data_IF_190832673579
#
_entry.id   IF_190832673579
#
_cell.length_a   1.000
_cell.length_b   1.000
_cell.length_c   1.000
_cell.angle_alpha   90.00
_cell.angle_beta   90.00
_cell.angle_gamma   90.00
#
_symmetry.space_group_name_H-M   'P 1'
#
loop_
_entity.id
_entity.type
_entity.pdbx_description
1 polymer ?
#
# COMPACT_ATOMS: atom_id res chain seq x y z
N UNK A 1 -35.93 7.22 -20.20
CA UNK A 1 -35.89 6.34 -19.13
C UNK A 1 -36.37 7.61 -17.77
N UNK A 2 -37.07 6.82 -17.36
CA UNK A 2 -37.89 7.67 -16.46
C UNK A 2 -37.58 6.61 -14.91
N UNK A 3 -37.52 7.18 -14.06
CA UNK A 3 -37.52 6.92 -12.46
C UNK A 3 -38.70 5.38 -12.29
N UNK A 4 -39.56 5.20 -12.98
CA UNK A 4 -40.08 4.26 -12.72
C UNK A 4 -39.89 2.92 -13.80
N UNK A 5 -39.42 3.55 -15.09
CA UNK A 5 -38.54 2.45 -15.86
C UNK A 5 -37.82 1.74 -14.89
N UNK A 6 -36.87 2.47 -14.23
CA UNK A 6 -35.97 1.66 -13.72
C UNK A 6 -36.02 0.75 -12.84
N UNK A 7 -37.63 1.30 -11.66
CA UNK A 7 -38.16 0.66 -10.72
C UNK A 7 -38.59 -0.90 -11.47
N UNK A 8 -39.33 -0.74 -12.34
CA UNK A 8 -40.25 -1.64 -13.33
C UNK A 8 -39.05 -3.03 -13.43
N UNK A 9 -38.19 -2.42 -13.61
CA UNK A 9 -36.89 -3.49 -14.53
C UNK A 9 -35.85 -3.77 -13.26
N UNK A 10 -35.77 -3.26 -12.47
CA UNK A 10 -35.67 -3.84 -10.87
C UNK A 10 -36.24 -4.88 -10.44
N UNK A 11 -37.50 -4.60 -10.23
CA UNK A 11 -38.87 -5.79 -9.71
C UNK A 11 -38.55 -7.15 -10.16
N UNK A 12 -38.62 -6.60 -11.72
CA UNK A 12 -39.18 -7.83 -13.22
C UNK A 12 -37.57 -8.84 -13.09
N UNK A 13 -36.31 -8.25 -12.54
CA UNK A 13 -35.71 -9.16 -12.49
C UNK A 13 -35.15 -9.75 -11.51
N UNK A 14 -35.80 -9.32 -9.96
CA UNK A 14 -35.92 -9.51 -8.94
C UNK A 14 -36.97 -10.88 -8.84
N UNK A 15 -37.35 -11.11 -9.16
CA UNK A 15 -38.90 -12.13 -9.05
C UNK A 15 -38.91 -13.22 -10.60
N UNK A 16 -38.08 -12.90 -11.46
CA UNK A 16 -37.16 -13.83 -12.40
C UNK A 16 -36.28 -14.74 -11.68
N UNK A 17 -35.54 -14.05 -11.00
CA UNK A 17 -34.34 -14.78 -10.01
C UNK A 17 -34.93 -16.00 -8.74
N UNK A 18 -36.39 -15.47 -8.86
CA UNK A 18 -36.94 -16.41 -7.91
C UNK A 18 -37.64 -17.26 -8.45
N UNK A 19 -38.25 -17.78 -9.69
CA UNK A 19 -38.78 -18.92 -10.21
C UNK A 19 -37.65 -19.56 -10.43
N UNK A 20 -36.23 -19.52 -11.00
CA UNK A 20 -35.10 -20.39 -11.75
C UNK A 20 -34.78 -21.51 -10.33
N UNK A 21 -34.79 -21.15 -9.66
CA UNK A 21 -34.31 -22.11 -7.96
C UNK A 21 -35.37 -23.84 -8.25
N UNK A 22 -35.63 -24.04 -8.99
CA UNK A 22 -36.35 -25.35 -8.99
C UNK A 22 -36.02 -26.25 -9.97
N UNK A 23 -34.88 -26.06 -10.49
CA UNK A 23 -34.34 -27.57 -11.40
C UNK A 23 -33.08 -27.93 -11.53
N UNK A 24 -32.93 -29.11 -10.74
CA UNK A 24 -31.73 -29.77 -10.13
C UNK A 24 -30.78 -29.77 -11.38
N UNK A 25 -29.57 -29.73 -10.54
CA UNK A 25 -28.00 -29.86 -11.42
C UNK A 25 -27.13 -30.33 -9.94
N UNK A 26 -26.60 -31.51 -10.26
CA UNK A 26 -26.16 -32.64 -9.23
C UNK A 26 -25.54 -31.62 -7.87
N UNK A 27 -24.87 -31.95 -6.89
CA UNK A 27 -24.23 -31.70 -5.55
C UNK A 27 -22.77 -31.80 -5.99
N UNK A 28 -22.67 -30.64 -5.56
CA UNK A 28 -20.84 -30.26 -5.44
C UNK A 28 -20.90 -30.16 -4.37
N UNK A 29 -20.34 -30.76 -3.77
CA UNK A 29 -19.57 -30.78 -2.53
C UNK A 29 -18.21 -30.90 -2.84
N UNK A 30 -18.11 -29.72 -2.29
CA UNK A 30 -16.54 -28.75 -2.13
C UNK A 30 -16.44 -27.64 -1.75
N UNK A 31 -15.85 -27.44 -0.96
CA UNK A 31 -15.50 -25.78 -0.04
C UNK A 31 -16.12 -24.64 -0.38
N UNK A 32 -16.18 -24.18 0.52
CA UNK A 32 -16.78 -22.48 0.24
C UNK A 32 -15.17 -22.12 -0.09
N UNK A 33 -14.52 -21.99 -0.83
CA UNK A 33 -13.71 -21.10 -1.34
C UNK A 33 -14.51 -19.81 -1.72
N UNK A 34 -13.86 -19.22 -0.17
CA UNK A 34 -13.53 -17.47 -0.42
C UNK A 34 -12.90 -17.21 -1.33
N UNK A 35 -13.38 -16.78 -2.69
CA UNK A 35 -13.08 -16.59 -4.14
C UNK A 35 -11.67 -15.76 -3.64
N UNK A 36 -10.53 -15.74 -3.67
CA UNK A 36 -9.63 -15.22 -3.41
C UNK A 36 -8.96 -14.50 -4.50
N UNK A 37 -9.83 -13.60 -4.91
CA UNK A 37 -9.59 -12.56 -6.66
C UNK A 37 -10.83 -11.86 -6.84
N UNK A 38 -10.75 -10.85 -7.86
CA UNK A 38 -11.75 -9.89 -8.47
C UNK A 38 -11.85 -10.53 -8.94
N UNK A 39 -13.25 -11.02 -9.95
CA UNK A 39 -14.30 -11.33 -10.91
C UNK A 39 -13.88 -11.24 -11.83
N UNK A 40 -14.07 -12.53 -12.27
CA UNK A 40 -13.41 -12.34 -14.45
C UNK A 40 -13.96 -11.55 -14.64
N UNK A 41 -13.35 -10.83 -15.83
CA UNK A 41 -13.82 -9.74 -16.48
C UNK A 41 -14.99 -10.46 -17.50
N UNK A 42 -15.91 -9.15 -17.64
CA UNK A 42 -16.82 -9.53 -18.81
C UNK A 42 -16.36 -9.44 -19.84
N UNK A 43 -17.28 -10.12 -21.29
CA UNK A 43 -16.98 -9.64 -22.52
C UNK A 43 -17.18 -8.23 -23.00
N UNK A 44 -16.07 -7.42 -23.13
CA UNK A 44 -16.41 -6.44 -23.86
C UNK A 44 -16.69 -6.39 -25.85
N UNK A 45 -16.59 -7.26 -26.56
CA UNK A 45 -16.78 -7.02 -28.26
C UNK A 45 -18.20 -6.15 -28.57
N UNK A 46 -19.11 -6.03 -27.65
CA UNK A 46 -20.29 -5.13 -27.80
C UNK A 46 -20.22 -3.52 -27.26
N UNK A 47 -19.12 -3.42 -26.62
CA UNK A 47 -18.55 -2.18 -26.60
C UNK A 47 -17.34 -1.66 -26.56
N UNK A 48 -16.75 -2.15 -28.07
CA UNK A 48 -15.74 -1.89 -28.90
C UNK A 48 -14.41 -2.37 -28.66
N UNK A 49 -14.19 -3.91 -27.61
CA UNK A 49 -13.59 -4.21 -27.38
C UNK A 49 -12.22 -3.79 -26.65
N UNK A 50 -10.89 -4.22 -26.58
CA UNK A 50 -9.87 -4.05 -25.76
C UNK A 50 -9.11 -5.05 -26.22
N UNK A 51 -7.67 -4.34 -26.30
CA UNK A 51 -6.44 -4.93 -26.37
C UNK A 51 -5.86 -5.43 -25.13
N UNK A 52 -5.24 -6.90 -24.69
CA UNK A 52 -4.82 -6.55 -23.47
C UNK A 52 -3.13 -6.94 -23.52
N UNK A 53 -2.67 -6.09 -23.11
CA UNK A 53 -1.07 -5.74 -22.79
C UNK A 53 -0.73 -6.30 -21.61
N UNK A 54 0.85 -7.09 -21.62
CA UNK A 54 1.25 -7.57 -20.51
C UNK A 54 1.31 -6.83 -18.97
N UNK A 55 1.53 -7.12 -18.36
CA UNK A 55 2.09 -5.83 -17.01
C UNK A 55 3.48 -6.46 -17.10
N UNK A 56 4.21 -5.51 -16.79
CA UNK A 56 6.03 -5.43 -16.02
C UNK A 56 5.86 -6.61 -14.93
N UNK A 57 6.95 -7.35 -15.17
CA UNK A 57 7.47 -8.18 -13.79
C UNK A 57 7.52 -7.72 -12.64
N UNK A 58 7.54 -6.53 -12.23
CA UNK A 58 7.39 -5.48 -11.04
C UNK A 58 6.11 -5.21 -10.95
N UNK A 59 5.44 -4.94 -11.83
CA UNK A 59 3.97 -4.93 -11.41
C UNK A 59 3.25 -6.16 -10.98
N UNK A 60 3.63 -6.94 -11.75
CA UNK A 60 2.61 -8.53 -11.25
C UNK A 60 3.31 -8.59 -10.01
N UNK A 61 4.31 -8.62 -9.16
CA UNK A 61 4.25 -8.52 -7.87
C UNK A 61 4.01 -7.48 -7.31
N UNK A 62 3.58 -6.57 -7.09
CA UNK A 62 3.40 -5.24 -6.62
C UNK A 62 1.87 -5.45 -6.58
N UNK A 63 1.37 -5.81 -7.77
CA UNK A 63 -0.76 -5.36 -7.30
C UNK A 63 -0.97 -6.38 -6.30
N UNK A 64 -0.77 -7.74 -6.15
CA UNK A 64 -0.87 -8.71 -5.23
C UNK A 64 -0.87 -8.07 -4.02
N UNK A 65 1.13 -7.54 -3.35
CA UNK A 65 1.30 -6.72 -2.13
C UNK A 65 0.41 -5.72 -2.10
N UNK A 66 0.27 -4.82 -3.10
CA UNK A 66 -0.78 -3.53 -2.28
C UNK A 66 -1.92 -3.62 -1.92
N UNK A 67 -2.96 -5.33 -2.50
CA UNK A 67 -4.01 -5.72 -1.98
C UNK A 67 -4.34 -6.14 -1.02
N UNK A 68 -2.86 -6.51 -0.19
CA UNK A 68 -3.22 -6.92 1.21
C UNK A 68 -3.47 -5.59 1.83
N UNK A 69 -3.17 -4.71 0.89
CA UNK A 69 -3.79 -3.24 2.17
C UNK A 69 -5.04 -3.46 2.21
N UNK A 70 -6.04 -4.01 1.89
CA UNK A 70 -7.47 -3.79 2.75
C UNK A 70 -7.82 -4.89 3.53
N UNK A 71 -6.76 -5.67 4.13
CA UNK A 71 -7.14 -5.96 4.96
C UNK A 71 -6.62 -5.22 6.63
N UNK A 72 -6.22 -4.00 6.14
CA UNK A 72 -6.02 -2.84 7.30
C UNK A 72 -7.34 -1.82 6.77
N UNK A 73 -7.75 -1.43 8.41
CA UNK A 73 -8.75 -0.66 8.85
C UNK A 73 -7.53 1.00 8.73
N UNK A 74 -7.54 1.43 7.57
CA UNK A 74 -6.75 3.00 7.30
C UNK A 74 -7.34 3.96 7.56
N UNK A 75 -6.53 4.29 8.34
CA UNK A 75 -6.53 6.13 8.60
C UNK A 75 -5.25 7.21 8.48
N UNK A 76 -5.56 8.35 7.61
CA UNK A 76 -4.24 8.90 7.62
C UNK A 76 -4.77 10.56 8.17
N UNK A 77 -3.65 10.55 9.04
CA UNK A 77 -3.38 11.80 9.63
C UNK A 77 -2.51 12.82 9.32
N UNK A 78 -3.23 13.92 9.44
CA UNK A 78 -2.66 14.79 8.46
C UNK A 78 -2.11 16.24 9.45
N UNK A 79 -0.47 16.75 9.41
CA UNK A 79 -0.13 17.30 10.56
C UNK A 79 1.21 18.69 9.38
N UNK A 80 1.31 19.80 10.11
CA UNK A 80 2.40 20.64 9.80
C UNK A 80 3.31 20.89 10.57
N UNK A 81 4.70 20.95 10.07
CA UNK A 81 5.98 21.04 10.68
C UNK A 81 6.43 22.08 9.99
N UNK A 82 6.79 23.40 10.99
CA UNK A 82 7.72 24.21 10.58
C UNK A 82 9.58 23.37 11.03
N UNK A 83 9.97 23.55 9.13
CA UNK A 83 11.13 23.34 9.22
C UNK A 83 12.02 24.35 8.06
N UNK A 84 11.92 25.21 8.69
CA UNK A 84 12.63 26.93 8.62
C UNK A 84 14.40 26.46 9.24
N UNK A 85 14.18 26.11 10.39
CA UNK A 85 15.66 26.18 10.69
C UNK A 85 16.39 24.96 10.64
N UNK A 86 15.59 23.84 10.33
CA UNK A 86 16.00 22.70 9.70
C UNK A 86 16.67 23.39 8.41
N UNK A 87 16.27 23.25 7.73
CA UNK A 87 16.63 23.79 6.38
C UNK A 87 17.44 24.76 6.15
N UNK A 88 17.43 25.85 6.98
CA UNK A 88 19.01 27.00 7.16
C UNK A 88 20.19 26.29 7.85
N UNK A 89 19.94 24.66 8.88
CA UNK A 89 21.15 24.34 8.79
C UNK A 89 21.91 22.96 8.38
N UNK A 90 20.64 22.93 7.44
CA UNK A 90 20.78 21.50 6.17
C UNK A 90 21.70 22.24 5.30
N UNK A 91 21.50 23.75 4.52
CA UNK A 91 21.74 24.45 3.64
C UNK A 91 23.63 24.81 4.11
N UNK A 92 23.49 25.00 5.99
CA UNK A 92 25.26 25.56 6.09
C UNK A 92 26.18 24.23 5.96
N UNK A 93 25.56 23.29 6.07
CA UNK A 93 26.30 21.99 6.13
C UNK A 93 26.16 21.08 4.28
N UNK A 94 25.35 21.99 3.53
CA UNK A 94 25.49 21.73 2.09
C UNK A 94 26.39 21.40 0.85
N UNK A 95 27.83 22.17 1.54
CA UNK A 95 28.93 22.58 0.83
C UNK A 95 30.21 21.90 1.61
N UNK A 96 30.17 20.91 2.40
CA UNK A 96 30.83 20.53 3.06
C UNK A 96 30.33 18.95 2.39
N UNK A 97 29.52 18.53 3.35
CA UNK A 97 28.72 17.41 2.36
C UNK A 97 29.45 17.01 0.79
N UNK A 98 28.82 17.79 0.17
CA UNK A 98 29.11 18.20 -1.46
C UNK A 98 30.68 17.88 -2.10
N UNK A 99 31.69 18.31 -1.17
CA UNK A 99 32.99 18.33 -1.57
C UNK A 99 33.44 16.89 -0.69
N UNK A 100 32.74 16.00 0.00
CA UNK A 100 32.70 14.45 0.37
C UNK A 100 31.50 13.85 -0.97
N UNK A 101 31.09 14.40 -2.02
CA UNK A 101 30.16 13.39 -3.06
C UNK A 101 29.01 12.97 -2.50
N UNK A 102 28.64 13.74 -1.40
CA UNK A 102 27.43 13.59 -0.58
C UNK A 102 26.12 14.18 -0.86
N UNK A 103 24.98 13.79 -1.33
CA UNK A 103 24.34 14.83 -1.58
C UNK A 103 23.18 15.01 -0.55
N UNK A 104 23.25 15.90 0.45
CA UNK A 104 23.05 16.11 1.52
C UNK A 104 21.07 16.87 1.62
N UNK A 105 20.09 15.79 1.62
CA UNK A 105 18.58 15.93 1.40
C UNK A 105 18.11 16.09 2.88
N UNK A 106 17.34 16.65 3.11
CA UNK A 106 16.07 17.11 4.51
C UNK A 106 15.89 15.09 3.77
N UNK A 107 16.06 14.00 3.89
CA UNK A 107 15.45 13.11 3.79
C UNK A 107 16.15 12.24 4.97
N UNK A 108 17.19 12.31 5.24
CA UNK A 108 18.54 11.75 6.35
C UNK A 108 17.99 12.89 7.32
N UNK A 109 17.52 13.65 7.86
CA UNK A 109 17.02 14.67 8.68
C UNK A 109 15.60 13.60 9.33
N UNK A 110 14.70 13.61 8.10
CA UNK A 110 13.66 12.93 8.61
C UNK A 110 13.63 11.64 9.00
N UNK A 111 14.37 10.78 8.29
CA UNK A 111 14.78 9.25 8.95
C UNK A 111 15.52 9.29 10.21
N UNK A 112 16.54 10.32 10.75
CA UNK A 112 16.82 10.47 12.06
C UNK A 112 15.63 10.62 12.89
N UNK A 113 15.06 11.74 12.46
CA UNK A 113 13.68 12.12 13.58
C UNK A 113 12.65 10.84 13.84
N UNK A 114 12.44 10.43 12.92
CA UNK A 114 11.56 9.02 12.89
C UNK A 114 12.49 7.74 13.46
N UNK A 115 13.53 7.21 13.42
CA UNK A 115 14.21 6.47 14.02
C UNK A 115 14.31 6.77 16.07
N UNK A 116 14.50 8.37 15.84
CA UNK A 116 14.09 8.49 17.29
C UNK A 116 12.82 8.23 18.13
N UNK A 117 11.76 8.73 16.96
CA UNK A 117 10.53 8.83 18.05
C UNK A 117 10.09 7.00 17.53
N UNK A 118 10.46 6.43 17.04
CA UNK A 118 10.20 5.17 16.94
C UNK A 118 10.71 3.70 17.77
N UNK A 119 11.43 4.91 18.75
CA UNK A 119 11.89 4.82 20.27
C UNK A 119 11.14 4.82 21.22
N UNK A 120 10.58 6.26 21.24
CA UNK A 120 10.12 6.14 22.02
C UNK A 120 8.67 5.70 22.15
N UNK A 121 7.72 5.46 21.22
CA UNK A 121 6.50 5.28 20.55
C UNK A 121 6.30 3.60 20.17
N UNK A 122 6.93 2.73 20.51
CA UNK A 122 7.41 1.34 20.27
C UNK A 122 5.33 0.47 19.66
N UNK A 123 4.77 1.36 19.78
CA UNK A 123 3.34 0.98 19.18
C UNK A 123 3.79 1.09 17.52
N UNK A 124 4.56 2.16 17.32
CA UNK A 124 4.54 2.39 15.72
C UNK A 124 5.79 1.21 15.46
N UNK A 125 6.23 0.85 15.71
CA UNK A 125 7.44 -0.25 15.70
C UNK A 125 7.02 -1.89 15.63
N UNK A 126 6.02 -2.48 15.62
CA UNK A 126 5.13 -3.43 15.79
C UNK A 126 4.43 -4.02 14.69
N UNK A 127 3.84 -5.11 15.03
CA UNK A 127 3.28 -5.85 13.77
C UNK A 127 1.78 -6.76 14.84
N UNK A 128 0.81 -7.12 14.11
CA UNK A 128 -0.39 -7.79 14.78
C UNK A 128 0.15 -8.98 14.60
N UNK A 129 0.15 -9.46 16.02
CA UNK A 129 0.37 -10.80 16.33
C UNK A 129 -0.39 -12.13 15.15
N UNK A 130 0.00 -13.15 14.81
CA UNK A 130 -0.95 -14.25 14.56
C UNK A 130 -1.82 -14.44 15.17
N UNK A 131 -1.95 -14.47 16.54
CA UNK A 131 -3.15 -14.38 17.33
C UNK A 131 -4.60 -13.57 17.56
N UNK A 132 -4.10 -12.62 16.56
CA UNK A 132 -4.88 -11.30 16.46
C UNK A 132 -5.53 -10.60 17.57
N UNK A 133 -5.19 -11.01 18.84
CA UNK A 133 -5.09 -10.25 20.13
C UNK A 133 -3.63 -9.48 20.71
N UNK A 134 -2.53 -10.09 20.07
CA UNK A 134 -1.14 -9.59 20.87
C UNK A 134 -0.90 -8.36 19.36
N UNK A 135 0.24 -7.75 20.38
CA UNK A 135 1.11 -7.04 19.27
C UNK A 135 2.05 -7.49 19.28
N UNK A 136 3.30 -7.60 18.20
CA UNK A 136 4.53 -8.21 18.58
C UNK A 136 5.70 -6.45 18.36
N UNK A 137 5.62 -5.98 19.50
CA UNK A 137 6.36 -4.54 19.85
C UNK A 137 8.38 -5.17 19.12
N UNK A 138 8.75 -4.36 18.07
CA UNK A 138 10.42 -5.26 17.54
C UNK A 138 10.82 -4.13 18.03
N UNK A 139 12.08 -4.79 18.53
CA UNK A 139 13.68 -4.07 19.25
C UNK A 139 14.41 -3.03 18.26
N UNK A 140 14.06 -3.80 17.32
CA UNK A 140 15.13 -3.56 15.85
C UNK A 140 14.07 -2.52 15.08
N UNK A 141 14.51 -1.47 14.21
CA UNK A 141 14.24 -0.15 13.20
C UNK A 141 15.10 -0.22 12.09
N UNK A 142 13.72 -0.87 11.25
CA UNK A 142 14.33 -0.79 9.75
C UNK A 142 13.64 0.40 9.26
N UNK A 143 13.69 1.35 7.95
CA UNK A 143 13.42 1.75 7.35
C UNK A 143 13.04 1.96 5.93
N UNK A 144 11.75 1.67 5.53
CA UNK A 144 11.64 1.10 3.78
C UNK A 144 11.54 2.64 3.10
N UNK A 145 12.17 3.13 1.96
CA UNK A 145 12.33 4.58 1.69
C UNK A 145 11.47 4.16 0.16
N UNK A 146 10.80 4.62 -0.22
CA UNK A 146 9.75 4.45 -1.35
C UNK A 146 10.50 5.24 -2.62
N UNK A 147 11.30 4.78 -3.70
CA UNK A 147 11.62 5.13 -4.45
C UNK A 147 11.18 4.93 -6.01
N UNK A 148 10.71 5.77 -6.94
CA UNK A 148 10.24 5.66 -8.03
C UNK A 148 11.45 5.51 -9.18
N UNK A 149 11.37 4.46 -9.89
CA UNK A 149 11.96 4.13 -10.98
C UNK A 149 11.14 3.95 -12.48
N UNK A 150 11.91 4.11 -13.39
CA UNK A 150 11.34 4.13 -15.04
C UNK A 150 10.51 2.56 -14.94
N UNK A 151 10.95 1.37 -13.90
CA UNK A 151 10.55 0.09 -14.01
C UNK A 151 9.24 0.09 -12.92
N UNK A 152 9.33 1.27 -12.07
CA UNK A 152 8.32 1.54 -10.84
C UNK A 152 9.15 1.48 -9.99
N UNK A 153 7.90 0.96 -8.60
CA UNK A 153 8.07 1.61 -7.47
C UNK A 153 9.00 0.35 -6.50
N UNK A 154 10.06 0.99 -6.14
CA UNK A 154 11.16 -0.23 -4.94
C UNK A 154 11.53 0.89 -3.84
N UNK A 155 11.25 -0.19 -2.80
CA UNK A 155 11.72 -0.02 -1.48
C UNK A 155 12.57 -0.74 -1.18
N UNK A 156 14.02 -0.06 -0.74
CA UNK A 156 15.41 -0.13 -0.57
C UNK A 156 15.13 -0.15 0.94
N UNK A 157 15.10 -1.12 2.09
CA UNK A 157 15.45 -1.02 3.08
C UNK A 157 16.55 -0.62 3.91
N UNK A 158 16.67 0.72 4.65
CA UNK A 158 17.73 1.43 5.51
C UNK A 158 17.61 0.41 6.69
N UNK A 159 18.92 0.13 7.47
CA UNK A 159 19.05 -1.13 8.34
C UNK A 159 19.60 -0.23 9.71
N UNK A 160 18.90 0.17 10.51
CA UNK A 160 19.01 0.43 12.08
C UNK A 160 19.49 2.17 12.05
N UNK A 161 19.09 2.87 11.78
CA UNK A 161 18.65 3.82 11.44
C UNK A 161 19.22 5.07 12.17
N UNK A 162 18.64 4.24 13.67
CA UNK A 162 18.85 4.56 15.07
C UNK A 162 20.25 4.86 15.45
N UNK A 163 21.14 4.25 15.04
CA UNK A 163 22.64 4.06 15.04
C UNK A 163 23.26 4.47 14.33
N UNK A 164 23.36 5.36 13.10
CA UNK A 164 23.51 5.68 12.39
C UNK A 164 23.78 7.39 12.31
N UNK A 165 24.41 7.95 11.61
CA UNK A 165 24.67 9.25 11.66
C UNK A 165 23.78 9.71 10.79
N UNK A 166 23.83 11.33 10.72
CA UNK A 166 23.08 11.72 9.17
C UNK A 166 23.66 11.68 8.48
N UNK A 167 25.40 11.68 8.11
CA UNK A 167 25.81 11.71 7.13
C UNK A 167 25.64 10.31 6.29
N UNK A 168 25.92 8.74 7.35
CA UNK A 168 25.46 7.22 7.37
C UNK A 168 24.57 7.34 6.45
N UNK A 169 23.25 8.27 6.91
CA UNK A 169 22.11 7.69 6.37
C UNK A 169 21.84 8.17 5.00
N UNK A 170 22.60 9.68 4.94
CA UNK A 170 22.33 10.34 3.66
C UNK A 170 23.12 9.70 1.96
N UNK A 171 24.24 8.47 2.15
CA UNK A 171 24.95 7.46 1.14
C UNK A 171 23.79 6.98 0.74
#
# INVERSE_FOLDING_TARGET
IVKDDVLAFVKQHFDSQQSDSSKSAPAHQGNGQVLSGLPMLPDFEKFGGGELAPMTRLQQVSVPQLSLNNFIPQVTQFDLADITDLESWRNSLKADYKQQQISLTILAFIVKALAYLLKQEPYFNSHLADDQKSVLLRNEIHIGIAVATDDGLTVPVLRNPDTLNIKDIAV
#
